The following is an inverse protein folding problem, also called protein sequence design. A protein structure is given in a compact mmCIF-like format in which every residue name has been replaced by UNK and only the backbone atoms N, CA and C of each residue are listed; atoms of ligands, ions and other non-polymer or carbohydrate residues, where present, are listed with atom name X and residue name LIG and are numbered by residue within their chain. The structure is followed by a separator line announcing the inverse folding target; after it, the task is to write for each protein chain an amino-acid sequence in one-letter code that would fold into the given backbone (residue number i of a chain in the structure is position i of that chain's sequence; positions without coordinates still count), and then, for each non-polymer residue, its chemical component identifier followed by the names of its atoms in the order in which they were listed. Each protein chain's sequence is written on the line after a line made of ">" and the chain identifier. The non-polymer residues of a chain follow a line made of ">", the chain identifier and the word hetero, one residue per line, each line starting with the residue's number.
data_IF_596972996228
#
_entry.id   IF_596972996228
#
_cell.length_a   1.000
_cell.length_b   1.000
_cell.length_c   1.000
_cell.angle_alpha   90.00
_cell.angle_beta   90.00
_cell.angle_gamma   90.00
#
_symmetry.space_group_name_H-M   'P 1'
#
loop_
_entity.id
_entity.type
_entity.pdbx_description
1 polymer ?
#
# COMPACT_ATOMS: atom_id res chain seq x y z
N UNK A 1 17.44 0.58 4.18
CA UNK A 1 16.64 1.67 3.23
C UNK A 1 14.87 0.15 2.68
N UNK A 2 14.38 0.62 2.50
CA UNK A 2 12.69 -0.68 2.52
C UNK A 2 12.46 0.09 1.16
N UNK A 3 12.23 -0.33 -0.07
CA UNK A 3 11.87 -0.36 -1.02
C UNK A 3 10.12 -1.18 -1.44
N UNK A 4 9.49 -0.33 -1.40
CA UNK A 4 8.19 -1.39 -1.40
C UNK A 4 7.60 -0.32 -2.73
N UNK A 5 6.01 -1.06 -3.31
CA UNK A 5 5.70 -0.78 -4.57
C UNK A 5 4.19 -0.76 -4.13
N UNK A 6 3.58 0.29 -4.95
CA UNK A 6 1.99 0.14 -4.87
C UNK A 6 1.51 -1.27 -5.57
N UNK A 7 0.33 -1.85 -5.17
CA UNK A 7 0.01 -2.92 -5.64
C UNK A 7 -0.89 -2.80 -7.09
N UNK A 8 -1.13 -1.43 -7.09
CA UNK A 8 -2.18 -1.37 -8.23
C UNK A 8 -1.47 -0.87 -9.23
N UNK A 9 -0.31 -0.55 -9.06
CA UNK A 9 0.69 0.73 -10.23
C UNK A 9 2.10 0.22 -10.51
N UNK A 10 2.61 1.01 -11.46
CA UNK A 10 4.34 0.84 -11.37
C UNK A 10 4.89 1.57 -10.47
N UNK A 11 3.90 2.30 -9.24
CA UNK A 11 4.80 3.41 -8.40
C UNK A 11 5.73 2.55 -7.33
N UNK A 12 7.06 3.07 -6.99
CA UNK A 12 7.89 2.48 -6.03
C UNK A 12 8.17 3.83 -5.04
N UNK A 13 8.15 3.45 -4.14
CA UNK A 13 8.75 4.26 -2.80
C UNK A 13 10.21 3.73 -1.98
N UNK A 14 11.20 4.88 -1.87
CA UNK A 14 12.09 4.08 -0.98
C UNK A 14 12.00 5.16 0.04
N UNK A 15 12.17 4.48 1.52
CA UNK A 15 12.25 5.15 2.08
C UNK A 15 12.79 4.48 3.27
N UNK A 16 13.42 5.42 4.31
CA UNK A 16 14.43 5.03 5.77
C UNK A 16 13.33 4.20 6.74
N UNK A 17 12.58 4.52 7.01
CA UNK A 17 11.47 4.31 8.24
C UNK A 17 10.22 3.43 7.78
N UNK A 18 9.54 1.94 8.21
CA UNK A 18 8.60 1.82 8.07
C UNK A 18 7.24 2.57 7.98
N UNK A 19 7.91 3.44 9.14
CA UNK A 19 6.35 4.18 9.77
C UNK A 19 6.02 4.80 8.56
N UNK A 20 6.99 5.71 7.91
CA UNK A 20 6.93 6.98 6.52
C UNK A 20 6.48 5.72 5.34
N UNK A 21 7.04 4.38 5.29
CA UNK A 21 6.21 3.54 4.28
C UNK A 21 5.22 3.43 4.36
N UNK A 22 3.80 3.25 4.99
CA UNK A 22 3.08 3.28 5.22
C UNK A 22 2.27 4.38 4.94
N UNK A 23 2.32 5.24 5.50
CA UNK A 23 1.97 6.43 5.17
C UNK A 23 2.28 7.10 3.39
N UNK A 24 3.57 6.85 3.03
CA UNK A 24 3.46 7.58 1.36
C UNK A 24 2.18 6.56 0.42
N UNK A 25 2.36 5.28 0.98
CA UNK A 25 1.67 3.75 -0.10
C UNK A 25 0.38 3.97 0.56
N UNK A 26 -0.60 4.56 1.68
CA UNK A 26 -1.42 4.72 1.19
C UNK A 26 -2.11 6.08 0.89
N UNK A 27 -1.33 7.47 1.10
CA UNK A 27 -1.17 8.67 0.46
C UNK A 27 -1.40 8.46 -1.07
N UNK A 28 -0.52 7.83 -1.78
CA UNK A 28 -0.26 7.44 -2.94
C UNK A 28 -1.74 6.77 -3.71
N UNK A 29 -1.93 5.84 -3.01
CA UNK A 29 -3.27 5.18 -3.52
C UNK A 29 -4.50 5.75 -3.24
N UNK A 30 -4.58 6.79 -2.20
CA UNK A 30 -5.68 7.73 -2.19
C UNK A 30 -6.18 8.81 -3.34
N UNK A 31 -4.54 8.89 -3.73
CA UNK A 31 -4.52 10.08 -4.93
C UNK A 31 -5.10 9.35 -5.90
N UNK A 32 -4.83 8.23 -6.78
CA UNK A 32 -4.40 8.06 -7.89
C UNK A 32 -5.05 7.21 -7.95
N UNK A 33 -5.48 6.43 -7.26
CA UNK A 33 -7.21 5.19 -7.49
C UNK A 33 -7.86 5.53 -6.36
N UNK A 34 -7.87 6.91 -5.82
CA UNK A 34 -9.62 6.78 -4.93
C UNK A 34 -9.25 6.39 -3.83
N UNK A 35 -10.30 6.08 -2.91
CA UNK A 35 -10.46 5.53 -1.37
C UNK A 35 -10.64 4.10 -2.18
N UNK A 36 -9.14 3.49 -1.99
CA UNK A 36 -9.35 1.96 -1.76
C UNK A 36 -9.63 1.52 -0.44
N UNK A 37 -10.80 1.43 -0.24
CA UNK A 37 -11.05 0.54 1.09
C UNK A 37 -10.10 -0.59 1.51
N UNK A 38 -9.69 -1.13 2.55
CA UNK A 38 -9.19 -1.74 2.64
C UNK A 38 -9.88 -3.52 2.25
N UNK A 39 -10.00 -3.41 0.80
CA UNK A 39 -10.67 -4.31 0.04
C UNK A 39 -10.03 -5.66 0.45
N UNK A 40 -10.52 -6.47 1.54
CA UNK A 40 -10.72 -8.12 1.90
C UNK A 40 -8.92 -8.30 1.68
N UNK A 41 -8.16 -8.17 2.54
CA UNK A 41 -7.88 -9.02 3.36
C UNK A 41 -8.55 -9.83 3.06
N UNK A 42 -8.89 -10.97 2.12
CA UNK A 42 -9.58 -12.24 2.17
C UNK A 42 -8.89 -13.39 3.32
N UNK A 43 -9.40 -13.06 4.59
CA UNK A 43 -9.53 -14.00 5.73
C UNK A 43 -10.45 -15.27 4.84
N UNK A 44 -10.35 -15.99 3.95
CA UNK A 44 -10.58 -17.11 4.03
C UNK A 44 -10.05 -17.89 5.43
N UNK A 45 -11.10 -17.86 6.59
CA UNK A 45 -10.55 -19.34 7.41
C UNK A 45 -10.78 -20.61 6.48
N UNK A 46 -9.95 -21.21 5.62
CA UNK A 46 -9.97 -22.00 5.37
C UNK A 46 -10.20 -23.09 6.47
N UNK A 47 -11.87 -23.97 6.36
CA UNK A 47 -12.54 -24.65 6.75
C UNK A 47 -12.73 -24.59 8.16
#
# INVERSE_FOLDING_TARGET
>A
MIVDKCRLCEFYVVVESPADHHRLIQAHERREHGEIGPDRLDRHPDT
#
